data_IF_588624862264
#
_entry.id   IF_588624862264
#
_cell.length_a   1.000
_cell.length_b   1.000
_cell.length_c   1.000
_cell.angle_alpha   90.00
_cell.angle_beta   90.00
_cell.angle_gamma   90.00
#
_symmetry.space_group_name_H-M   'P 1'
#
loop_
_entity.id
_entity.type
_entity.pdbx_description
1 polymer ?
#
# COMPACT_ATOMS: atom_id res chain seq x y z
N UNK A 1 12.52 -1.09 -9.41
CA UNK A 1 11.27 -2.19 -9.12
C UNK A 1 11.13 -2.63 -7.49
N UNK A 2 11.94 -2.14 -6.42
CA UNK A 2 11.01 -1.93 -5.36
C UNK A 2 11.21 -0.78 -4.75
N UNK A 3 9.67 -0.11 -4.87
CA UNK A 3 9.71 1.77 -4.21
C UNK A 3 8.66 1.75 -3.07
N UNK A 4 8.36 2.92 -2.70
CA UNK A 4 7.56 3.26 -1.61
C UNK A 4 7.55 2.48 -0.96
N UNK A 5 6.86 2.28 -0.01
CA UNK A 5 6.20 1.34 1.59
C UNK A 5 6.20 -0.13 1.07
N UNK A 6 6.37 -0.89 0.08
CA UNK A 6 6.00 -2.43 -0.39
C UNK A 6 7.87 -2.71 0.30
N UNK A 7 8.59 -1.95 0.07
CA UNK A 7 9.98 -2.22 0.44
C UNK A 7 10.06 -3.13 1.79
N UNK A 8 9.39 -1.87 2.92
CA UNK A 8 9.30 -1.68 4.25
C UNK A 8 8.33 -2.65 4.56
N UNK A 9 7.37 -3.16 3.86
CA UNK A 9 6.41 -4.75 4.06
C UNK A 9 6.47 -5.76 4.23
N UNK A 10 7.95 -5.83 2.54
CA UNK A 10 7.82 -7.22 2.78
C UNK A 10 9.31 -7.63 3.24
N UNK A 11 10.05 -6.42 3.71
CA UNK A 11 11.42 -6.93 4.44
C UNK A 11 11.24 -8.01 5.93
N UNK A 12 10.22 -8.39 6.37
CA UNK A 12 10.31 -8.70 7.86
C UNK A 12 9.68 -9.90 7.22
N UNK A 13 8.71 -10.05 6.15
CA UNK A 13 8.55 -11.38 5.54
C UNK A 13 9.49 -12.43 4.72
N UNK A 14 10.52 -11.71 4.23
CA UNK A 14 11.58 -11.97 3.72
C UNK A 14 12.74 -12.74 4.72
N UNK A 15 12.74 -12.20 6.08
CA UNK A 15 13.73 -12.44 6.89
C UNK A 15 12.96 -13.37 7.52
N UNK A 16 11.41 -13.66 7.93
CA UNK A 16 10.82 -14.75 8.49
C UNK A 16 11.16 -16.21 7.44
N UNK A 17 10.85 -15.86 5.76
CA UNK A 17 11.22 -17.00 5.02
C UNK A 17 12.58 -17.55 5.26
N UNK A 18 13.82 -16.40 5.57
CA UNK A 18 14.84 -17.37 5.52
C UNK A 18 15.06 -17.78 6.53
N UNK A 19 14.41 -17.41 7.90
CA UNK A 19 14.88 -18.09 9.11
C UNK A 19 14.17 -19.57 9.29
N UNK A 20 12.84 -19.68 8.79
CA UNK A 20 12.54 -20.92 8.09
C UNK A 20 12.81 -21.64 7.11
N UNK A 21 14.10 -21.39 6.47
CA UNK A 21 14.74 -22.02 5.55
C UNK A 21 13.94 -22.47 3.99
N UNK A 22 12.86 -21.75 3.91
CA UNK A 22 11.53 -21.47 3.25
C UNK A 22 12.77 -20.76 1.17
N UNK A 23 12.45 -21.01 0.90
CA UNK A 23 12.75 -20.48 -1.13
C UNK A 23 12.06 -19.18 -1.43
N UNK A 24 11.13 -18.95 -0.89
CA UNK A 24 10.40 -17.62 -1.37
C UNK A 24 9.19 -17.39 -0.80
N UNK A 25 8.46 -16.87 -1.66
CA UNK A 25 6.88 -16.02 -1.09
C UNK A 25 5.82 -16.35 -1.81
N UNK A 26 4.63 -16.73 -1.51
CA UNK A 26 3.73 -16.49 -2.09
C UNK A 26 2.50 -15.53 -1.58
N UNK A 27 1.91 -15.01 -2.55
CA UNK A 27 0.95 -13.82 -2.27
C UNK A 27 -0.20 -13.61 -3.50
N UNK A 28 -0.94 -12.43 -3.10
CA UNK A 28 -2.30 -12.40 -3.50
C UNK A 28 -2.55 -10.82 -4.09
N UNK A 29 -2.84 -11.03 -5.41
CA UNK A 29 -3.79 -9.11 -5.65
C UNK A 29 -4.64 -9.28 -6.91
N UNK A 30 -4.86 -8.40 -6.99
CA UNK A 30 -5.30 -7.96 -8.66
C UNK A 30 -4.32 -7.92 -9.95
N UNK A 31 -4.98 -7.77 -10.59
CA UNK A 31 -4.32 -7.56 -12.40
C UNK A 31 -3.36 -6.16 -12.35
N UNK A 32 -3.37 -5.50 -11.55
CA UNK A 32 -3.05 -4.05 -11.45
C UNK A 32 -1.94 -3.84 -9.95
N UNK A 33 -1.50 -4.95 -9.32
CA UNK A 33 -1.46 -5.21 -7.64
C UNK A 33 -0.04 -4.82 -7.89
N UNK A 34 0.63 -3.45 -6.90
CA UNK A 34 1.39 -2.77 -7.10
C UNK A 34 2.43 -3.51 -5.62
N UNK A 35 1.58 -4.27 -5.04
CA UNK A 35 2.11 -5.36 -3.76
C UNK A 35 2.96 -6.66 -4.61
N UNK A 36 1.96 -7.02 -5.45
CA UNK A 36 3.16 -8.19 -6.07
C UNK A 36 3.85 -7.79 -7.37
N UNK A 37 3.87 -6.32 -7.80
CA UNK A 37 4.65 -6.32 -8.51
C UNK A 37 6.22 -6.04 -7.88
N UNK A 38 6.16 -5.16 -6.72
CA UNK A 38 7.21 -4.94 -5.96
C UNK A 38 7.43 -6.25 -5.29
N UNK A 39 6.75 -7.68 -4.95
CA UNK A 39 7.16 -8.67 -4.52
C UNK A 39 8.06 -9.32 -6.04
N UNK A 40 7.63 -9.14 -7.33
CA UNK A 40 8.00 -9.92 -8.04
C UNK A 40 9.35 -9.23 -8.38
N UNK A 41 9.81 -7.85 -8.68
CA UNK A 41 11.05 -7.18 -8.52
C UNK A 41 11.84 -7.38 -7.35
N UNK A 42 11.42 -7.66 -5.95
CA UNK A 42 12.05 -8.24 -5.15
C UNK A 42 12.77 -9.73 -5.30
N UNK A 43 11.76 -10.62 -5.58
CA UNK A 43 12.49 -11.52 -6.35
C UNK A 43 13.25 -12.09 -7.31
N UNK A 44 13.07 -11.16 -8.27
CA UNK A 44 14.15 -11.00 -9.21
C UNK A 44 15.44 -10.53 -8.99
N UNK A 45 15.71 -9.35 -7.87
CA UNK A 45 16.66 -8.53 -7.23
C UNK A 45 17.50 -9.49 -6.42
N UNK A 46 16.55 -10.42 -5.57
CA UNK A 46 17.25 -11.24 -4.57
C UNK A 46 16.88 -12.86 -4.56
N UNK A 47 16.95 -12.70 -5.21
CA UNK A 47 16.85 -14.46 -5.95
C UNK A 47 16.09 -15.41 -5.11
N UNK A 48 15.01 -14.96 -4.71
CA UNK A 48 13.99 -15.59 -3.76
C UNK A 48 12.74 -16.07 -4.96
N UNK A 49 12.15 -17.44 -4.93
CA UNK A 49 11.06 -17.58 -5.84
C UNK A 49 9.80 -17.13 -5.36
N UNK A 50 9.19 -16.31 -6.42
CA UNK A 50 7.85 -15.60 -6.17
C UNK A 50 6.38 -16.39 -6.46
N UNK A 51 5.41 -16.52 -6.16
CA UNK A 51 4.13 -17.10 -6.74
C UNK A 51 3.26 -15.84 -6.67
N UNK A 52 2.25 -15.54 -7.81
CA UNK A 52 1.32 -14.60 -7.48
C UNK A 52 -0.30 -15.00 -7.61
N UNK A 53 -1.03 -15.32 -6.58
CA UNK A 53 -2.37 -15.41 -6.73
C UNK A 53 -2.89 -14.17 -7.28
N UNK A 54 -3.83 -14.15 -8.48
CA UNK A 54 -4.33 -12.80 -8.82
C UNK A 54 -6.23 -13.30 -8.93
N UNK A 55 -6.75 -12.00 -8.99
CA UNK A 55 -8.29 -11.92 -8.44
C UNK A 55 -8.77 -12.20 -10.15
N UNK A 56 -9.91 -12.48 -10.59
CA UNK A 56 -10.45 -12.72 -11.56
C UNK A 56 -9.98 -13.64 -12.58
N UNK A 57 -10.12 -13.22 -13.86
CA UNK A 57 -9.95 -14.28 -14.71
C UNK A 57 -8.22 -13.76 -15.43
N UNK A 58 -7.78 -14.11 -16.04
CA UNK A 58 -6.53 -14.27 -16.87
C UNK A 58 -7.00 -12.67 -18.38
N UNK A 59 -5.82 -12.02 -17.54
CA UNK A 59 -6.09 -10.38 -18.53
C UNK A 59 -4.77 -9.62 -18.68
N UNK A 60 -4.67 -9.21 -19.89
CA UNK A 60 -3.19 -8.76 -20.36
C UNK A 60 -3.28 -7.38 -19.92
N UNK A 61 -2.13 -7.42 -18.79
CA UNK A 61 -1.92 -5.89 -18.45
C UNK A 61 -0.47 -5.81 -18.43
N UNK A 62 -0.12 -4.64 -18.36
CA UNK A 62 1.31 -3.69 -18.15
C UNK A 62 1.72 -4.06 -16.52
N UNK A 63 1.22 -4.74 -15.76
CA UNK A 63 1.70 -4.93 -14.42
C UNK A 63 2.02 -6.82 -14.49
N UNK A 64 0.74 -7.45 -15.13
CA UNK A 64 1.07 -9.00 -15.43
C UNK A 64 2.19 -9.20 -16.32
N UNK A 65 2.03 -8.59 -17.35
CA UNK A 65 3.31 -8.08 -18.34
C UNK A 65 4.92 -8.57 -17.67
N UNK A 66 4.73 -7.31 -16.49
CA UNK A 66 6.14 -7.37 -15.99
C UNK A 66 6.19 -8.60 -14.62
N UNK A 67 5.11 -8.66 -13.78
CA UNK A 67 5.00 -10.31 -12.80
C UNK A 67 5.78 -11.11 -14.05
N UNK A 68 5.13 -11.63 -14.96
CA UNK A 68 5.39 -12.71 -15.52
C UNK A 68 7.82 -12.37 -16.02
N UNK A 69 7.84 -11.06 -16.51
CA UNK A 69 9.18 -10.90 -17.11
C UNK A 69 10.20 -10.88 -16.08
N UNK A 70 9.47 -10.58 -14.74
CA UNK A 70 10.30 -11.12 -13.61
C UNK A 70 10.52 -12.25 -12.90
N UNK A 71 9.88 -13.47 -13.48
CA UNK A 71 10.09 -14.79 -13.13
C UNK A 71 8.60 -14.97 -11.90
N UNK A 72 7.59 -14.70 -11.57
CA UNK A 72 6.73 -14.50 -10.82
C UNK A 72 5.75 -15.47 -11.95
N UNK A 73 5.49 -16.99 -11.04
CA UNK A 73 4.80 -17.81 -11.61
C UNK A 73 3.22 -17.19 -10.88
N UNK A 74 2.39 -17.43 -11.97
CA UNK A 74 1.09 -16.68 -11.71
C UNK A 74 -0.17 -17.89 -12.14
N UNK A 75 -1.37 -17.88 -10.85
CA UNK A 75 -2.59 -18.26 -10.75
C UNK A 75 -3.82 -17.50 -10.71
N UNK A 76 -4.64 -18.26 -11.34
CA UNK A 76 -5.76 -16.87 -11.47
C UNK A 76 -6.61 -17.87 -10.53
N UNK A 77 -7.55 -16.76 -9.81
CA UNK A 77 -8.04 -17.43 -8.94
C UNK A 77 -9.90 -17.41 -8.85
N UNK A 78 -10.29 -16.47 -10.17
CA UNK A 78 -11.35 -16.34 -10.27
C UNK A 78 -11.72 -14.95 -9.18
N UNK A 79 -12.99 -14.61 -9.37
CA UNK A 79 -13.13 -13.60 -8.21
C UNK A 79 -14.37 -14.29 -6.85
N UNK A 80 -14.76 -15.69 -7.10
CA UNK A 80 -15.41 -16.40 -6.69
C UNK A 80 -13.94 -16.87 -5.42
N UNK A 81 -13.14 -17.77 -6.00
CA UNK A 81 -11.79 -18.02 -5.00
C UNK A 81 -11.67 -16.69 -4.43
N UNK A 82 -10.59 -15.69 -4.94
CA UNK A 82 -10.42 -14.63 -4.88
C UNK A 82 -11.17 -13.67 -3.58
N UNK A 83 -12.22 -14.24 -3.36
CA UNK A 83 -13.47 -13.92 -2.19
C UNK A 83 -12.68 -14.58 -0.87
N UNK A 84 -12.67 -15.93 -1.08
CA UNK A 84 -11.96 -16.78 -0.15
C UNK A 84 -10.91 -16.51 0.57
N UNK A 85 -10.22 -15.55 0.46
CA UNK A 85 -8.71 -15.46 0.66
C UNK A 85 -8.97 -15.15 1.97
N UNK A 86 -9.85 -14.64 2.76
CA UNK A 86 -10.05 -14.49 4.19
C UNK A 86 -10.45 -15.64 4.81
N UNK A 87 -11.10 -16.12 4.30
CA UNK A 87 -11.07 -18.10 5.18
C UNK A 87 -9.83 -18.65 5.34
N UNK A 88 -10.13 -19.45 6.65
CA UNK A 88 -9.11 -20.09 7.56
C UNK A 88 -8.55 -20.86 6.60
N UNK A 89 -9.02 -21.66 5.83
CA UNK A 89 -8.22 -22.68 5.14
C UNK A 89 -7.76 -22.27 3.89
N UNK A 90 -8.03 -20.84 3.83
CA UNK A 90 -7.66 -20.55 2.07
C UNK A 90 -5.98 -20.87 1.34
N UNK A 91 -5.43 -20.89 2.59
CA UNK A 91 -4.00 -20.87 2.47
C UNK A 91 -3.66 -22.71 2.48
N UNK A 92 -4.12 -23.47 3.04
CA UNK A 92 -3.97 -25.01 2.93
C UNK A 92 -3.61 -25.88 1.34
N UNK A 93 -4.65 -25.27 0.72
CA UNK A 93 -4.11 -26.27 -0.56
C UNK A 93 -2.38 -25.61 -1.67
N UNK A 94 -2.73 -23.83 -1.15
CA UNK A 94 -1.36 -23.75 -1.77
C UNK A 94 -0.11 -23.43 -1.19
N UNK A 95 0.31 -24.12 0.49
CA UNK A 95 0.97 -24.80 1.40
C UNK A 95 1.36 -25.90 0.83
N UNK A 96 0.24 -27.10 0.57
CA UNK A 96 0.57 -28.11 0.04
C UNK A 96 1.12 -28.14 -1.95
N UNK A 97 1.14 -27.51 -2.27
CA UNK A 97 1.27 -27.63 -3.72
C UNK A 97 2.83 -26.68 -3.59
N UNK A 98 2.83 -25.35 -2.90
CA UNK A 98 3.89 -25.06 -2.39
C UNK A 98 4.61 -24.46 -1.22
N UNK A 99 5.49 -25.35 -0.49
CA UNK A 99 5.77 -26.08 1.02
C UNK A 99 6.85 -25.34 1.28
N UNK A 100 7.94 -25.04 0.12
CA UNK A 100 9.03 -23.91 0.49
C UNK A 100 8.29 -22.42 0.08
N UNK A 101 7.27 -21.61 0.12
CA UNK A 101 7.03 -20.94 0.00
C UNK A 101 6.30 -20.30 1.40
N UNK A 102 6.72 -19.39 1.85
CA UNK A 102 5.70 -18.59 3.16
C UNK A 102 4.29 -17.80 2.62
N UNK A 103 3.32 -18.11 3.04
CA UNK A 103 1.99 -17.24 2.16
C UNK A 103 2.46 -15.69 3.11
N UNK A 104 1.86 -14.79 2.32
CA UNK A 104 1.64 -13.49 2.73
C UNK A 104 0.69 -12.88 2.14
N UNK A 105 -0.49 -12.23 2.99
CA UNK A 105 -1.72 -11.87 3.07
C UNK A 105 -1.74 -10.68 1.79
N UNK A 106 -3.05 -9.99 1.32
CA UNK A 106 -2.74 -9.17 0.20
C UNK A 106 -2.27 -7.97 1.09
N UNK A 107 -1.67 -7.46 0.00
CA UNK A 107 -1.12 -5.81 -0.21
C UNK A 107 0.32 -6.01 1.26
N UNK A 108 0.48 -7.13 1.36
CA UNK A 108 1.26 -7.28 2.61
C UNK A 108 1.11 -7.26 4.16
N UNK A 109 0.05 -7.96 4.39
CA UNK A 109 -0.96 -7.32 4.99
C UNK A 109 -0.49 -8.16 6.35
N UNK A 110 -1.43 -7.60 7.76
CA UNK A 110 -1.49 -8.06 8.78
C UNK A 110 0.13 -7.29 9.81
N UNK A 111 0.45 -7.84 10.78
CA UNK A 111 1.24 -7.24 11.91
C UNK A 111 2.75 -7.25 11.42
N UNK A 112 2.87 -8.27 10.79
CA UNK A 112 4.54 -8.44 10.45
C UNK A 112 5.09 -7.51 9.35
N UNK A 113 3.91 -7.23 7.93
CA UNK A 113 4.13 -6.29 7.25
C UNK A 113 3.58 -4.80 8.16
N UNK A 114 3.01 -4.66 8.78
CA UNK A 114 2.96 -3.11 9.42
C UNK A 114 4.06 -2.97 10.40
N UNK A 115 4.80 -4.24 11.56
CA UNK A 115 5.98 -3.79 11.66
C UNK A 115 7.11 -3.27 10.95
N UNK A 116 7.53 -4.03 9.86
CA UNK A 116 8.04 -3.33 8.67
C UNK A 116 7.87 -1.74 8.58
N UNK A 117 6.56 -0.99 8.59
CA UNK A 117 6.10 0.04 8.60
C UNK A 117 6.88 1.08 9.41
N UNK A 118 6.92 0.25 10.64
CA UNK A 118 7.63 1.19 11.65
C UNK A 118 9.21 1.85 11.31
N UNK A 119 9.95 1.02 11.09
CA UNK A 119 10.73 2.31 10.21
C UNK A 119 10.61 3.31 9.26
N UNK A 120 9.81 3.44 8.78
CA UNK A 120 8.95 4.69 7.94
C UNK A 120 9.16 5.82 8.99
N UNK A 121 8.86 5.98 10.09
CA UNK A 121 8.82 6.87 11.10
C UNK A 121 10.31 7.46 11.76
N UNK A 122 10.94 6.12 11.62
CA UNK A 122 12.64 6.34 11.97
C UNK A 122 13.40 7.69 10.78
N UNK A 123 12.38 6.82 9.61
CA UNK A 123 13.10 7.22 8.59
C UNK A 123 12.95 9.07 8.16
N UNK A 124 11.49 9.17 8.85
CA UNK A 124 11.22 10.64 8.65
C UNK A 124 11.99 11.03 9.60
N UNK A 125 11.85 11.17 11.15
CA UNK A 125 12.67 11.46 11.94
C UNK A 125 14.05 11.94 11.47
N UNK A 126 14.75 11.01 10.86
CA UNK A 126 16.30 11.00 10.50
C UNK A 126 16.35 12.48 9.11
N UNK A 127 15.27 12.71 8.29
CA UNK A 127 14.90 13.95 7.69
C UNK A 127 14.91 14.92 7.99
N UNK A 128 13.76 15.08 9.24
CA UNK A 128 13.76 16.37 9.99
C UNK A 128 14.33 17.37 9.74
N UNK A 129 15.61 17.42 10.25
CA UNK A 129 16.98 18.81 10.66
C UNK A 129 17.13 18.52 8.88
N UNK A 130 16.53 18.42 7.92
CA UNK A 130 17.29 18.80 6.19
C UNK A 130 16.21 19.24 5.96
N UNK A 131 14.92 19.83 6.53
CA UNK A 131 14.08 20.73 6.23
C UNK A 131 14.09 21.81 7.02
N UNK A 132 15.56 21.92 8.26
CA UNK A 132 15.04 22.42 9.52
C UNK A 132 14.05 22.55 10.67
N UNK A 133 13.28 21.64 10.56
CA UNK A 133 12.38 21.16 11.13
C UNK A 133 12.62 20.11 12.44
N UNK A 134 12.50 20.53 13.88
CA UNK A 134 12.74 19.67 14.78
C UNK A 134 11.55 19.06 14.87
N UNK A 135 10.29 19.21 14.86
CA UNK A 135 8.80 18.02 14.41
C UNK A 135 8.29 18.39 13.48
N UNK A 136 6.91 17.91 13.71
CA UNK A 136 5.73 17.79 12.58
C UNK A 136 4.13 17.49 13.28
N UNK A 137 3.06 17.82 12.70
CA UNK A 137 1.50 17.20 13.48
C UNK A 137 1.09 16.12 13.20
N UNK A 138 1.51 15.69 12.14
CA UNK A 138 0.98 14.61 11.87
C UNK A 138 1.69 14.16 10.19
N UNK A 139 1.18 12.27 10.30
CA UNK A 139 1.46 11.98 9.42
C UNK A 139 0.09 11.49 8.01
N UNK A 140 -0.05 11.97 7.06
CA UNK A 140 -0.48 11.50 5.92
C UNK A 140 -0.30 10.16 5.26
N UNK A 141 -1.07 9.04 4.84
CA UNK A 141 -0.58 8.06 4.44
C UNK A 141 -2.28 7.50 3.49
N UNK A 142 -2.06 6.94 2.41
CA UNK A 142 -3.49 6.31 1.47
C UNK A 142 -3.18 5.35 1.81
N UNK A 143 -3.87 4.72 2.31
CA UNK A 143 -4.72 3.46 3.01
C UNK A 143 -5.35 2.43 1.98
N UNK A 144 -5.38 1.68 1.58
CA UNK A 144 -5.94 0.50 0.77
C UNK A 144 -6.55 -0.85 1.81
N UNK A 145 -5.20 -1.12 2.02
CA UNK A 145 -5.42 -2.39 3.35
C UNK A 145 -5.27 -1.96 4.84
N UNK A 146 -4.82 -0.60 4.78
CA UNK A 146 -4.61 -0.89 6.48
C UNK A 146 -2.93 -0.95 6.68
N UNK A 147 -2.56 -1.44 6.59
CA UNK A 147 -1.04 -2.18 6.91
C UNK A 147 -0.33 -0.86 7.25
N UNK A 148 0.23 -0.52 6.18
CA UNK A 148 1.04 0.79 6.17
C UNK A 148 0.36 1.88 7.61
N UNK A 149 -0.98 2.12 7.56
CA UNK A 149 -1.51 3.38 8.59
C UNK A 149 -1.17 2.48 9.53
N UNK A 150 -1.30 1.10 10.12
CA UNK A 150 -1.43 0.71 11.74
C UNK A 150 0.36 0.69 11.71
N UNK A 151 1.25 0.24 10.90
CA UNK A 151 2.37 0.23 10.92
C UNK A 151 3.03 1.55 11.37
N UNK A 152 3.12 3.10 10.57
CA UNK A 152 3.02 4.36 11.47
C UNK A 152 2.17 4.93 12.73
N UNK A 153 1.07 4.06 13.10
CA UNK A 153 0.58 4.23 14.38
C UNK A 153 1.75 3.45 15.39
N UNK A 154 1.77 2.26 15.31
CA UNK A 154 2.70 1.56 16.03
C UNK A 154 4.14 2.42 16.13
N UNK A 155 4.65 2.90 14.81
CA UNK A 155 5.75 3.80 15.06
C UNK A 155 5.77 4.73 15.74
N UNK A 156 4.97 5.58 15.62
CA UNK A 156 4.55 6.61 16.25
C UNK A 156 4.37 7.13 17.50
N UNK A 157 4.05 5.42 18.13
CA UNK A 157 3.93 5.37 19.54
C UNK A 157 2.96 6.21 20.46
N UNK A 158 2.00 6.98 19.96
CA UNK A 158 1.13 8.15 20.44
C UNK A 158 1.91 9.63 20.38
N UNK A 159 2.89 9.72 19.78
CA UNK A 159 3.07 10.96 19.72
C UNK A 159 2.78 12.04 18.79
N UNK A 160 2.83 11.71 17.35
CA UNK A 160 1.77 12.46 16.58
C UNK A 160 0.67 11.65 16.07
N UNK A 161 -0.44 11.62 15.53
CA UNK A 161 -1.76 11.26 15.06
C UNK A 161 -1.03 11.18 12.99
N UNK A 162 -1.63 9.84 12.81
CA UNK A 162 -1.65 9.51 11.29
C UNK A 162 -2.99 9.44 10.90
N UNK A 163 -2.56 9.83 9.56
CA UNK A 163 -4.51 10.52 8.64
C UNK A 163 -4.36 9.28 7.52
N UNK A 164 -4.98 8.52 7.69
CA UNK A 164 -5.60 7.29 6.48
C UNK A 164 -6.33 7.71 5.60
N UNK A 165 -5.99 8.11 4.65
CA UNK A 165 -6.63 8.78 3.18
C UNK A 165 -7.06 7.22 2.88
N UNK A 166 -8.43 7.07 2.52
CA UNK A 166 -9.06 5.81 2.57
C UNK A 166 -9.07 5.57 0.80
N UNK A 167 -8.07 4.91 0.22
CA UNK A 167 -8.18 5.08 -1.12
C UNK A 167 -9.53 3.93 -1.79
N UNK A 168 -10.02 3.23 -0.87
CA UNK A 168 -11.51 2.34 -1.38
C UNK A 168 -12.39 2.95 -0.06
N UNK A 169 -13.89 2.60 -0.71
CA UNK A 169 -14.62 2.94 -0.17
C UNK A 169 -14.80 2.00 1.63
N UNK A 170 -15.53 3.15 2.68
CA UNK A 170 -15.35 2.58 4.22
C UNK A 170 -15.81 1.16 4.24
N UNK A 171 -16.65 0.37 3.16
CA UNK A 171 -17.38 -0.91 3.39
C UNK A 171 -16.33 -1.92 3.10
N UNK A 172 -15.01 -1.21 2.58
CA UNK A 172 -14.10 -2.42 2.56
C UNK A 172 -13.18 -2.96 3.54
N UNK A 173 -13.93 -2.58 4.52
CA UNK A 173 -13.18 -3.12 6.11
C UNK A 173 -11.82 -2.33 6.42
N UNK A 174 -11.29 -1.20 6.10
CA UNK A 174 -10.36 -1.06 6.00
C UNK A 174 -9.95 -0.42 7.66
N UNK A 175 -10.63 -0.03 8.66
CA UNK A 175 -11.12 0.49 10.06
C UNK A 175 -10.50 -0.78 10.40
N UNK A 176 -11.75 -1.99 10.68
CA UNK A 176 -11.40 -3.08 10.86
C UNK A 176 -9.96 -4.25 10.65
N UNK A 177 -9.47 -3.86 9.92
CA UNK A 177 -8.22 -4.75 9.49
C UNK A 177 -6.98 -3.27 10.23
N UNK A 178 -7.27 -2.35 10.29
CA UNK A 178 -6.34 -1.26 11.12
C UNK A 178 -6.33 -2.03 12.48
N UNK A 179 -7.43 -2.04 13.03
CA UNK A 179 -7.94 -2.60 14.60
C UNK A 179 -7.48 -3.60 15.07
N UNK A 180 -7.85 -4.46 14.23
CA UNK A 180 -7.21 -6.01 14.36
C UNK A 180 -5.74 -6.15 14.22
N UNK A 181 -5.16 -5.37 13.76
CA UNK A 181 -3.61 -5.00 13.69
C UNK A 181 -3.31 -4.64 14.55
N UNK A 182 -3.60 -3.40 15.01
CA UNK A 182 -3.37 -2.70 16.41
C UNK A 182 -3.49 -4.04 17.19
N UNK A 183 -4.49 -4.55 17.82
CA UNK A 183 -4.96 -5.20 18.97
C UNK A 183 -4.03 -6.44 19.36
N UNK A 184 -3.49 -7.09 17.78
CA UNK A 184 -2.45 -7.94 17.41
C UNK A 184 -1.31 -7.73 17.81
N UNK A 185 -0.94 -6.39 17.83
CA UNK A 185 0.02 -5.92 18.59
C UNK A 185 0.43 -5.26 19.83
N UNK A 186 -0.92 -5.38 20.66
CA UNK A 186 -1.19 -5.63 22.07
C UNK A 186 -1.25 -3.75 22.40
N UNK A 187 -1.81 -3.05 20.98
CA UNK A 187 -1.82 -1.88 20.44
C UNK A 187 -3.52 -1.10 20.93
N UNK A 188 -3.90 -0.19 21.52
CA UNK A 188 -5.37 0.34 21.90
C UNK A 188 -5.77 0.68 20.48
N UNK A 189 -6.74 0.68 19.72
CA UNK A 189 -7.19 1.35 18.88
C UNK A 189 -7.49 2.77 18.46
N UNK A 190 -6.32 3.28 18.53
CA UNK A 190 -6.44 4.84 18.65
C UNK A 190 -5.12 5.53 17.72
N UNK A 191 -4.87 6.90 17.78
CA UNK A 191 -3.70 7.21 16.84
C UNK A 191 -3.48 7.61 15.80
N UNK A 192 -4.74 7.46 15.04
CA UNK A 192 -5.13 7.60 13.70
C UNK A 192 -6.49 8.25 13.65
N UNK A 193 -6.68 9.15 12.36
CA UNK A 193 -7.98 8.67 11.71
C UNK A 193 -8.28 8.51 10.63
N UNK A 194 -9.56 8.00 10.05
CA UNK A 194 -9.89 7.60 8.33
C UNK A 194 -10.38 8.81 7.79
N UNK A 195 -10.16 9.36 6.59
CA UNK A 195 -10.90 10.15 5.90
C UNK A 195 -10.85 9.59 4.04
N UNK A 196 -12.33 9.63 4.25
CA UNK A 196 -12.88 8.97 2.54
C UNK A 196 -11.72 9.55 1.91
N UNK A 197 -11.23 9.40 0.66
CA UNK A 197 -10.65 9.80 -0.76
C UNK A 197 -11.04 9.10 -1.81
N UNK A 198 -11.18 7.95 -1.54
CA UNK A 198 -12.51 7.14 -2.44
C UNK A 198 -12.50 7.56 -3.67
N UNK A 199 -13.53 8.69 -4.17
CA UNK A 199 -13.89 9.70 -5.07
C UNK A 199 -15.31 8.16 -5.50
N UNK A 200 -15.52 7.42 -4.29
CA UNK A 200 -16.97 6.73 -4.34
C UNK A 200 -16.59 5.31 -5.18
N UNK A 201 -15.35 4.94 -5.16
CA UNK A 201 -14.59 3.74 -5.49
C UNK A 201 -13.20 3.46 -5.87
N UNK A 202 -12.63 2.11 -5.69
CA UNK A 202 -11.22 1.87 -5.55
C UNK A 202 -10.76 2.63 -7.19
N UNK A 203 -11.03 2.01 -8.25
CA UNK A 203 -10.42 2.44 -9.28
C UNK A 203 -11.52 3.97 -9.92
N UNK A 204 -11.93 4.60 -9.17
CA UNK A 204 -12.67 6.26 -9.57
C UNK A 204 -11.97 7.19 -9.86
N UNK A 205 -11.54 7.42 -11.01
CA UNK A 205 -11.45 8.84 -11.41
C UNK A 205 -12.46 9.33 -11.76
N UNK A 206 -11.93 10.84 -11.27
CA UNK A 206 -12.46 11.92 -11.80
C UNK A 206 -11.96 13.66 -12.28
N UNK A 207 -12.75 14.18 -12.99
CA UNK A 207 -11.59 15.65 -13.70
C UNK A 207 -10.88 16.45 -12.37
N UNK A 208 -11.22 16.27 -10.88
CA UNK A 208 -11.10 16.81 -10.37
C UNK A 208 -9.83 16.64 -9.96
N UNK A 209 -9.63 15.40 -9.51
CA UNK A 209 -8.51 14.54 -9.62
C UNK A 209 -7.47 14.52 -10.63
N UNK A 210 -8.00 14.59 -11.69
CA UNK A 210 -7.11 14.34 -13.15
C UNK A 210 -6.06 15.66 -12.88
N UNK A 211 -7.08 16.78 -13.22
CA UNK A 211 -6.61 18.14 -12.79
C UNK A 211 -5.44 18.36 -11.83
N UNK A 212 -6.09 17.95 -10.52
CA UNK A 212 -5.29 18.03 -9.27
C UNK A 212 -3.42 17.62 -9.61
N UNK A 213 -3.40 16.29 -10.20
CA UNK A 213 -2.75 15.82 -10.86
C UNK A 213 -1.68 16.30 -11.48
N UNK A 214 -1.96 16.57 -12.35
CA UNK A 214 -1.16 17.35 -13.49
C UNK A 214 -0.59 19.27 -12.36
N UNK A 215 -1.81 19.40 -12.28
CA UNK A 215 -1.41 20.72 -11.65
C UNK A 215 -0.29 20.36 -10.49
N UNK A 216 -0.25 19.38 -9.36
CA UNK A 216 1.10 19.25 -8.53
C UNK A 216 1.94 18.68 -9.19
N UNK A 217 2.05 18.27 -10.14
CA UNK A 217 3.10 17.50 -10.83
C UNK A 217 4.12 18.74 -11.47
N UNK A 218 2.86 19.54 -11.99
CA UNK A 218 3.91 20.84 -12.87
C UNK A 218 4.64 21.42 -11.95
N UNK A 219 4.34 21.43 -10.80
CA UNK A 219 4.52 22.64 -9.65
C UNK A 219 5.29 21.96 -8.81
N UNK A 220 5.22 21.03 -8.37
CA UNK A 220 6.41 20.02 -7.73
C UNK A 220 7.42 19.09 -8.59
N UNK A 221 7.40 18.91 -9.65
CA UNK A 221 8.01 18.00 -10.13
C UNK A 221 8.28 16.29 -9.73
N UNK A 222 7.26 16.23 -8.72
CA UNK A 222 7.04 14.71 -7.96
C UNK A 222 5.93 14.26 -8.91
N UNK A 223 6.06 12.99 -9.34
CA UNK A 223 5.14 12.18 -10.29
C UNK A 223 3.71 11.66 -9.57
N UNK A 224 2.81 11.53 -8.97
CA UNK A 224 1.75 10.78 -8.71
C UNK A 224 1.43 9.89 -9.39
N UNK A 225 0.50 9.04 -8.64
CA UNK A 225 -0.23 8.12 -9.42
C UNK A 225 -1.50 7.70 -8.77
N UNK A 226 -2.89 7.31 -9.60
CA UNK A 226 -4.24 8.35 -9.46
C UNK A 226 -4.70 7.94 -8.32
N UNK A 227 -4.56 6.32 -7.67
CA UNK A 227 -5.16 5.73 -7.04
C UNK A 227 -5.09 5.55 -5.32
N UNK A 228 -3.60 5.92 -4.72
CA UNK A 228 -3.44 6.03 -3.27
C UNK A 228 -2.93 7.25 -3.47
N UNK A 229 -1.61 7.92 -4.19
CA UNK A 229 -1.04 9.21 -3.73
C UNK A 229 -1.55 10.34 -4.77
N UNK A 230 -2.12 10.58 -5.54
CA UNK A 230 -2.95 11.74 -6.17
C UNK A 230 -4.59 11.56 -4.79
N UNK A 231 -4.88 10.59 -5.20
CA UNK A 231 -6.65 10.82 -3.90
C UNK A 231 -5.62 11.24 -2.52
N UNK A 232 -4.85 10.58 -2.02
CA UNK A 232 -4.12 10.97 -0.51
C UNK A 232 -3.64 13.05 -0.70
N UNK A 233 -2.76 13.23 -1.94
CA UNK A 233 -2.48 14.54 -1.66
C UNK A 233 -3.80 15.38 -1.86
N UNK A 234 -4.69 15.20 -3.03
CA UNK A 234 -6.01 16.06 -3.24
C UNK A 234 -6.80 16.32 -2.04
N UNK A 235 -6.67 14.96 -1.11
CA UNK A 235 -7.93 15.23 0.34
C UNK A 235 -6.62 15.64 1.15
N UNK A 236 -5.87 15.83 1.36
CA UNK A 236 -4.78 17.04 1.62
C UNK A 236 -5.10 18.24 1.59
N UNK A 237 -4.90 18.54 0.48
CA UNK A 237 -5.42 19.57 -0.54
C UNK A 237 -6.86 20.40 0.36
N UNK A 238 -7.77 19.15 -0.03
CA UNK A 238 -9.05 19.46 0.26
C UNK A 238 -9.37 19.97 1.86
N UNK A 239 -8.84 19.17 2.22
CA UNK A 239 -8.75 19.06 4.02
C UNK A 239 -8.21 20.96 4.50
N UNK A 240 -6.74 21.22 3.83
CA UNK A 240 -6.02 22.59 4.62
C UNK A 240 -7.57 23.63 3.60
N UNK A 241 -7.91 23.99 2.43
CA UNK A 241 -8.73 24.44 2.31
C UNK A 241 -10.22 24.64 2.42
N UNK A 242 -10.20 23.60 3.15
CA UNK A 242 -11.61 23.36 4.07
C UNK A 242 -11.85 24.08 5.60
N UNK A 243 -10.31 24.34 5.99
CA UNK A 243 -9.54 25.09 7.10
C UNK A 243 -9.83 23.43 8.01
N UNK A 244 -9.81 22.40 7.87
CA UNK A 244 -9.73 21.08 8.70
C UNK A 244 -8.26 20.77 9.28
N UNK A 245 -7.61 21.32 8.36
CA UNK A 245 -5.71 21.19 8.94
C UNK A 245 -5.52 23.01 9.39
N UNK A 246 -4.98 23.05 10.31
CA UNK A 246 -4.62 24.52 11.33
C UNK A 246 -3.69 25.27 9.91
N UNK A 247 -3.92 26.28 9.85
CA UNK A 247 -2.65 27.29 9.40
C UNK A 247 -1.22 27.20 10.10
N UNK A 248 -0.61 26.91 9.64
CA UNK A 248 0.72 26.31 9.76
C UNK A 248 1.18 24.91 10.36
N UNK A 249 0.66 24.26 10.20
CA UNK A 249 0.83 22.45 10.40
C UNK A 249 1.88 22.47 9.60
N UNK A 250 2.89 21.47 10.11
CA UNK A 250 3.69 20.84 9.52
C UNK A 250 3.18 19.49 9.36
N UNK A 251 3.35 19.13 8.19
CA UNK A 251 2.19 17.92 7.70
C UNK A 251 3.36 17.02 7.13
N UNK A 252 3.48 15.93 7.24
CA UNK A 252 4.18 14.78 6.17
C UNK A 252 3.12 14.08 5.65
N UNK A 253 3.27 14.09 4.75
CA UNK A 253 2.48 12.83 3.06
C UNK A 253 3.76 12.10 2.63
N UNK A 254 3.25 10.61 3.13
CA UNK A 254 3.72 9.97 2.56
C UNK A 254 3.46 9.48 1.07
N UNK A 255 4.85 9.48 0.32
CA UNK A 255 4.51 8.83 -1.26
C UNK A 255 4.64 7.72 -1.20
N UNK A 256 3.83 6.72 -1.79
CA UNK A 256 3.83 5.14 -1.04
C UNK A 256 4.39 4.48 -2.11
N UNK A 257 4.77 5.36 -3.56
CA UNK A 257 5.13 4.61 -4.50
C UNK A 257 3.96 4.51 -5.49
N UNK A 258 4.30 3.62 -6.34
CA UNK A 258 3.32 2.56 -6.87
C UNK A 258 3.29 3.28 -8.48
N UNK A 259 4.07 4.37 -8.84
CA UNK A 259 4.03 4.94 -10.54
C UNK A 259 3.91 3.79 -11.51
N UNK A 260 4.07 2.44 -11.55
CA UNK A 260 4.14 1.54 -12.46
C UNK A 260 2.93 1.35 -12.51
N UNK A 261 1.96 1.44 -11.80
CA UNK A 261 0.32 1.20 -11.86
C UNK A 261 -0.28 2.45 -12.25
N UNK A 262 0.17 3.39 -12.58
CA UNK A 262 0.11 4.50 -13.70
C UNK A 262 -0.60 4.24 -15.08
N UNK A 263 0.46 3.29 -15.73
CA UNK A 263 0.69 3.45 -16.88
C UNK A 263 -0.99 2.46 -17.43
N UNK A 264 -0.96 1.48 -16.56
CA UNK A 264 -2.89 1.41 -17.00
C UNK A 264 -4.17 2.13 -17.03
N UNK A 265 -3.50 3.49 -16.53
CA UNK A 265 -4.45 4.39 -16.35
C UNK A 265 -3.89 5.71 -16.79
N UNK A 266 -3.09 6.00 -17.70
CA UNK A 266 -2.61 7.26 -18.30
C UNK A 266 -3.86 7.10 -19.30
N UNK A 267 -4.20 6.43 -19.84
CA UNK A 267 -5.11 7.27 -21.15
C UNK A 267 -6.33 7.88 -20.42
N UNK A 268 -6.67 6.99 -19.43
CA UNK A 268 -8.24 7.32 -18.41
C UNK A 268 -8.25 8.81 -17.94
N UNK A 269 -6.64 9.15 -17.52
CA UNK A 269 -6.48 9.91 -17.38
C UNK A 269 -6.23 11.19 -17.55
N UNK A 270 -5.78 11.22 -18.53
CA UNK A 270 -6.06 11.92 -19.74
C UNK A 270 -7.26 12.73 -20.63
N UNK A 271 -7.92 11.39 -21.18
CA UNK A 271 -9.45 11.24 -21.11
C UNK A 271 -10.57 12.60 -20.20
N UNK A 272 -9.67 12.71 -18.96
CA UNK A 272 -10.36 13.52 -17.87
C UNK A 272 -10.35 14.82 -17.97
N UNK A 273 -9.13 15.18 -18.26
CA UNK A 273 -8.91 16.77 -18.38
C UNK A 273 -9.21 17.40 -19.26
#
# INVERSE_FOLDING_TARGET
LISGNKGFKLAPHLALAREQGLDGLISLGGAHSNHLHALAGAGARFGFRCVGLLRGHEVDTPTVRDLRSLGMELHWLGYGGYRQRHAAGFWLPWRERYPGLLPVAEGGGGLLGARGCIGLVERIATQLPTLGWDDYDAIWVAAGTGTTLAGLVLGEAGRHPVVGALAVPEDHGVAAQVAATLAEAGWADTGYRLLDASRGGFARLDGRLARFIVEFETASGVALEPLYTGKLLLALREAVESGAVARGSRLVALHSGGLQGRRALQERLLALL
#
